data_IF_728522614059
#
_entry.id   IF_728522614059
#
_cell.length_a   1.000
_cell.length_b   1.000
_cell.length_c   1.000
_cell.angle_alpha   90.00
_cell.angle_beta   90.00
_cell.angle_gamma   90.00
#
_symmetry.space_group_name_H-M   'P 1'
#
loop_
_entity.id
_entity.type
_entity.pdbx_description
1 polymer ?
#
# COMPACT_ATOMS: atom_id res chain seq x y z
N UNK A 1 -4.33 11.73 -22.53
CA UNK A 1 -3.49 11.70 -21.33
C UNK A 1 -2.21 11.32 -21.27
N UNK A 2 -1.57 11.94 -20.73
CA UNK A 2 0.36 11.20 -21.00
C UNK A 2 -0.26 9.45 -20.35
N UNK A 3 1.20 8.48 -21.04
CA UNK A 3 0.91 7.51 -20.32
C UNK A 3 2.03 7.13 -18.91
N UNK A 4 1.97 6.28 -18.60
CA UNK A 4 3.29 5.77 -16.85
C UNK A 4 4.39 6.32 -16.92
N UNK A 5 5.10 5.83 -18.43
CA UNK A 5 6.32 5.98 -18.82
C UNK A 5 6.44 7.49 -19.18
N UNK A 6 5.18 7.74 -19.78
CA UNK A 6 5.66 9.26 -20.36
C UNK A 6 5.96 10.33 -18.82
N UNK A 7 5.02 10.03 -17.64
CA UNK A 7 5.40 10.81 -16.88
C UNK A 7 6.63 10.69 -15.84
N UNK A 8 7.01 9.28 -15.51
CA UNK A 8 8.20 8.83 -15.32
C UNK A 8 9.79 9.39 -15.79
N UNK A 9 9.59 9.16 -17.18
CA UNK A 9 10.69 9.71 -17.74
C UNK A 9 10.46 11.55 -17.63
N UNK A 10 9.28 12.07 -17.51
CA UNK A 10 9.44 13.46 -17.36
C UNK A 10 9.59 13.75 -16.19
N UNK A 11 9.60 13.17 -15.08
CA UNK A 11 10.06 13.29 -13.56
C UNK A 11 11.50 13.06 -13.08
N UNK A 12 12.29 12.01 -14.09
CA UNK A 12 13.60 11.97 -13.64
C UNK A 12 14.07 12.95 -14.48
N UNK A 13 13.94 13.22 -16.00
CA UNK A 13 14.55 14.43 -16.55
C UNK A 13 14.67 15.81 -15.80
N UNK A 14 13.64 16.01 -15.04
CA UNK A 14 13.44 16.89 -14.04
C UNK A 14 14.84 17.22 -12.96
N UNK A 15 15.33 16.21 -12.40
CA UNK A 15 15.48 15.79 -11.33
C UNK A 15 17.21 15.16 -11.73
N UNK A 16 17.29 14.45 -13.03
CA UNK A 16 18.47 14.05 -13.39
C UNK A 16 19.82 14.99 -14.03
N UNK A 17 21.09 14.80 -13.20
CA UNK A 17 22.16 15.99 -13.50
C UNK A 17 22.88 15.09 -15.28
N UNK A 18 23.30 15.96 -16.08
CA UNK A 18 23.07 15.83 -17.76
C UNK A 18 23.99 13.97 -17.75
N UNK A 19 24.89 13.54 -17.55
CA UNK A 19 25.48 12.14 -17.90
C UNK A 19 24.49 11.09 -16.92
N UNK A 20 23.43 11.25 -15.97
CA UNK A 20 22.91 10.45 -15.23
C UNK A 20 21.65 10.50 -16.42
N UNK A 21 20.99 11.52 -16.75
CA UNK A 21 19.76 11.81 -18.02
C UNK A 21 20.45 11.33 -19.08
N UNK A 22 21.16 11.31 -19.64
CA UNK A 22 21.68 10.86 -21.20
C UNK A 22 21.80 9.29 -21.08
N UNK A 23 22.56 8.77 -19.94
CA UNK A 23 22.65 7.28 -19.24
C UNK A 23 21.34 6.62 -19.70
N UNK A 24 20.18 7.11 -18.56
CA UNK A 24 18.90 6.84 -18.43
C UNK A 24 18.07 6.72 -20.41
N UNK A 25 18.42 8.01 -21.05
CA UNK A 25 17.79 8.02 -22.02
C UNK A 25 18.05 6.85 -22.88
N UNK A 26 19.55 6.66 -23.12
CA UNK A 26 20.65 5.78 -24.34
C UNK A 26 19.96 4.10 -23.57
N UNK A 27 19.63 3.98 -22.58
CA UNK A 27 18.98 2.85 -21.96
C UNK A 27 17.72 2.72 -22.51
N UNK A 28 16.81 4.10 -22.28
CA UNK A 28 15.48 3.44 -22.35
C UNK A 28 14.89 3.05 -24.56
N UNK A 29 15.83 4.30 -25.16
CA UNK A 29 16.08 3.99 -26.54
C UNK A 29 16.49 2.53 -27.08
N UNK A 30 17.99 2.03 -26.60
CA UNK A 30 18.05 0.93 -26.77
C UNK A 30 17.36 0.06 -26.24
N UNK A 31 16.64 -0.18 -25.34
CA UNK A 31 15.27 -1.42 -24.62
C UNK A 31 14.17 -1.28 -25.56
N UNK A 32 14.02 0.06 -26.18
CA UNK A 32 12.75 0.40 -27.05
C UNK A 32 12.48 -0.73 -28.18
N UNK A 33 13.93 -1.24 -28.30
CA UNK A 33 14.12 -1.80 -29.69
C UNK A 33 14.24 -3.40 -28.91
N UNK A 34 14.41 -4.38 -29.98
CA UNK A 34 14.31 -5.91 -29.65
C UNK A 34 15.59 -6.25 -29.01
N UNK A 35 15.77 -5.85 -27.80
CA UNK A 35 17.43 -6.23 -27.57
C UNK A 35 17.24 -7.52 -26.46
N UNK A 36 17.97 -7.95 -26.02
CA UNK A 36 17.88 -9.18 -25.21
C UNK A 36 18.24 -8.74 -23.43
N UNK A 37 17.59 -9.69 -22.74
CA UNK A 37 17.29 -9.52 -21.20
C UNK A 37 18.65 -9.72 -20.18
N UNK A 38 19.73 -10.24 -21.02
CA UNK A 38 20.94 -9.18 -20.32
C UNK A 38 20.95 -7.84 -20.45
N UNK A 39 20.41 -7.02 -21.41
CA UNK A 39 20.57 -5.44 -21.36
C UNK A 39 20.05 -4.81 -20.13
N UNK A 40 18.65 -5.70 -20.40
CA UNK A 40 17.62 -5.21 -19.13
C UNK A 40 18.11 -5.11 -17.88
N UNK A 41 18.58 -6.64 -17.54
CA UNK A 41 19.20 -6.89 -16.54
C UNK A 41 19.89 -5.94 -15.84
N UNK A 42 21.51 -5.95 -16.77
CA UNK A 42 21.88 -4.85 -16.57
C UNK A 42 21.67 -3.44 -16.42
N UNK A 43 20.76 -3.06 -16.95
CA UNK A 43 20.12 -1.66 -16.69
C UNK A 43 19.29 -1.36 -15.27
N UNK A 44 18.56 -2.42 -14.98
CA UNK A 44 17.94 -2.76 -14.19
C UNK A 44 18.92 -2.52 -12.50
N UNK A 45 19.81 -3.57 -12.73
CA UNK A 45 20.90 -3.32 -11.43
C UNK A 45 21.71 -2.35 -11.37
N UNK A 46 22.17 -1.90 -12.68
CA UNK A 46 22.91 -0.54 -12.54
C UNK A 46 22.42 0.93 -12.17
N UNK A 47 20.78 0.68 -12.14
CA UNK A 47 20.39 1.97 -11.85
C UNK A 47 20.58 3.00 -10.39
N UNK A 48 20.70 2.37 -9.42
CA UNK A 48 21.28 2.80 -8.26
C UNK A 48 22.76 3.29 -8.14
N UNK A 49 23.45 2.85 -8.90
CA UNK A 49 24.90 3.35 -8.94
C UNK A 49 25.00 4.65 -10.15
N UNK A 50 24.25 4.47 -10.79
CA UNK A 50 23.81 5.85 -12.37
C UNK A 50 23.12 6.86 -12.09
N UNK A 51 22.50 7.01 -11.42
CA UNK A 51 21.32 7.49 -11.22
C UNK A 51 20.87 8.20 -9.15
N UNK A 52 21.95 7.30 -8.37
CA UNK A 52 21.36 7.06 -7.08
C UNK A 52 20.25 6.86 -6.58
N UNK A 53 20.19 7.26 -5.26
CA UNK A 53 18.64 6.90 -4.54
C UNK A 53 17.92 8.02 -3.85
N UNK A 54 18.44 8.93 -4.36
CA UNK A 54 17.43 10.48 -3.84
C UNK A 54 15.61 10.22 -3.40
N UNK A 55 15.18 10.87 -3.33
CA UNK A 55 13.41 10.93 -2.97
C UNK A 55 13.00 11.54 -4.54
N UNK A 56 12.24 11.38 -5.03
CA UNK A 56 11.77 11.61 -6.34
C UNK A 56 10.72 12.86 -5.92
N UNK A 57 11.34 14.00 -6.34
CA UNK A 57 10.14 15.02 -6.08
C UNK A 57 9.20 15.71 -6.56
N UNK A 58 8.00 14.70 -6.27
CA UNK A 58 6.80 15.29 -7.11
C UNK A 58 6.29 16.48 -6.43
N UNK A 59 5.38 17.34 -7.36
CA UNK A 59 4.51 18.38 -6.88
C UNK A 59 3.04 17.65 -6.87
N UNK A 60 1.71 18.00 -6.59
CA UNK A 60 0.63 18.17 -6.31
C UNK A 60 0.07 17.50 -7.70
N UNK A 61 0.52 18.66 -8.68
CA UNK A 61 0.44 18.43 -10.43
C UNK A 61 0.80 17.25 -10.45
N UNK A 62 1.56 16.82 -10.54
CA UNK A 62 2.64 15.17 -10.70
C UNK A 62 1.48 14.18 -10.29
N UNK A 63 1.51 14.52 -9.20
CA UNK A 63 0.69 13.31 -8.10
C UNK A 63 -1.13 12.91 -9.45
N UNK A 64 -1.96 14.29 -9.58
CA UNK A 64 -2.85 14.73 -10.04
C UNK A 64 -2.64 13.83 -11.87
N UNK A 65 -1.63 14.22 -11.89
CA UNK A 65 -1.41 13.66 -13.31
C UNK A 65 -1.08 11.82 -13.32
N UNK A 66 -0.70 11.29 -12.69
CA UNK A 66 -0.20 10.08 -12.04
C UNK A 66 -1.80 9.07 -11.68
N UNK A 67 -2.57 10.22 -10.75
CA UNK A 67 -3.64 9.40 -10.44
C UNK A 67 -4.75 9.56 -12.24
N UNK A 68 -4.15 10.64 -12.97
CA UNK A 68 -5.36 11.09 -14.01
C UNK A 68 -4.84 9.57 -15.36
N UNK A 69 -3.54 9.40 -15.38
CA UNK A 69 -2.78 8.23 -16.07
C UNK A 69 -3.23 6.91 -15.68
N UNK A 70 -3.53 6.33 -14.43
CA UNK A 70 -3.80 5.21 -13.93
C UNK A 70 -4.81 5.82 -12.35
N UNK A 71 -6.26 5.31 -12.20
CA UNK A 71 -6.83 5.64 -11.44
C UNK A 71 -5.99 5.16 -9.78
N UNK A 72 -5.73 5.83 -8.74
CA UNK A 72 -5.21 5.46 -7.59
C UNK A 72 -3.35 4.82 -7.80
N UNK A 73 -2.96 5.33 -8.65
CA UNK A 73 -1.60 5.50 -8.69
C UNK A 73 -0.86 6.50 -8.28
N UNK A 74 -0.64 6.35 -6.97
CA UNK A 74 0.35 6.83 -5.70
C UNK A 74 1.33 6.63 -5.92
N UNK A 75 2.64 7.42 -6.46
CA UNK A 75 4.29 7.56 -6.36
C UNK A 75 4.61 8.31 -5.34
N UNK A 76 3.89 8.89 -4.05
CA UNK A 76 4.27 9.57 -2.84
C UNK A 76 5.25 8.45 -2.44
N UNK A 77 6.62 8.98 -2.03
CA UNK A 77 7.88 8.55 -1.25
C UNK A 77 8.53 7.25 -1.97
N UNK A 78 8.44 7.70 -3.39
CA UNK A 78 9.32 6.68 -4.40
C UNK A 78 10.85 7.93 -4.44
N UNK A 79 11.74 7.12 -4.71
CA UNK A 79 12.95 7.23 -5.19
C UNK A 79 13.43 7.61 -6.26
N UNK A 80 14.31 7.90 -7.14
CA UNK A 80 14.67 8.43 -8.23
C UNK A 80 14.90 7.50 -8.96
N UNK A 81 15.25 6.14 -8.10
CA UNK A 81 15.94 4.65 -8.86
C UNK A 81 14.78 3.51 -8.92
N UNK A 82 13.56 3.82 -8.15
CA UNK A 82 12.77 3.24 -8.35
C UNK A 82 11.84 3.76 -9.60
N UNK A 83 11.64 4.64 -9.81
CA UNK A 83 11.25 5.35 -10.43
C UNK A 83 11.45 4.86 -12.11
N UNK A 84 13.14 5.26 -12.13
CA UNK A 84 14.04 5.00 -13.55
C UNK A 84 14.13 3.01 -13.42
N UNK A 85 13.99 2.25 -12.56
CA UNK A 85 13.95 0.97 -13.28
C UNK A 85 12.49 0.31 -13.48
N UNK A 86 11.19 1.13 -13.22
CA UNK A 86 9.79 0.83 -13.49
C UNK A 86 9.96 1.88 -14.70
N UNK A 87 10.32 2.41 -15.30
CA UNK A 87 10.41 3.40 -16.56
C UNK A 87 11.64 2.12 -17.48
N UNK A 88 12.72 1.46 -17.38
CA UNK A 88 13.14 0.38 -18.07
C UNK A 88 12.25 -0.42 -18.15
N UNK A 89 11.32 -0.94 -17.39
CA UNK A 89 10.80 -2.19 -17.23
C UNK A 89 9.32 -1.91 -17.86
N UNK A 90 8.91 -0.94 -17.81
CA UNK A 90 7.37 -0.21 -19.24
C UNK A 90 7.93 -0.19 -20.15
N UNK A 91 9.37 -0.15 -20.81
CA UNK A 91 10.12 0.18 -21.82
C UNK A 91 10.17 -0.95 -22.77
N UNK A 92 10.51 -1.98 -21.91
CA UNK A 92 10.85 -3.75 -22.46
C UNK A 92 9.66 -4.40 -22.47
N UNK A 93 8.34 -4.02 -22.13
CA UNK A 93 7.18 -4.74 -21.67
C UNK A 93 6.28 -4.52 -23.26
N UNK A 94 6.85 -4.02 -24.17
CA UNK A 94 5.96 -4.53 -25.58
C UNK A 94 6.93 -5.72 -26.31
N UNK A 95 7.87 -6.10 -25.56
CA UNK A 95 8.52 -7.60 -25.92
C UNK A 95 7.28 -9.19 -25.73
N UNK A 96 6.43 -8.63 -25.17
CA UNK A 96 5.19 -9.40 -24.52
C UNK A 96 5.85 -10.85 -23.87
N UNK A 97 5.53 -12.35 -24.33
CA UNK A 97 5.98 -13.39 -23.48
C UNK A 97 7.92 -13.26 -23.11
N UNK A 98 8.49 -12.44 -23.84
CA UNK A 98 10.22 -12.46 -23.81
C UNK A 98 9.90 -11.48 -22.67
N UNK A 99 9.35 -10.41 -22.47
CA UNK A 99 9.17 -9.32 -21.02
C UNK A 99 9.11 -10.11 -20.03
N UNK A 100 7.99 -11.02 -19.94
CA UNK A 100 7.51 -11.92 -18.78
C UNK A 100 8.32 -13.05 -18.19
N UNK A 101 9.30 -13.63 -19.45
CA UNK A 101 10.25 -14.82 -19.02
C UNK A 101 11.56 -13.89 -18.15
N UNK A 102 11.73 -12.85 -19.00
CA UNK A 102 12.93 -12.20 -18.67
C UNK A 102 12.76 -11.61 -17.04
N UNK A 103 11.33 -10.73 -16.76
CA UNK A 103 10.63 -10.69 -15.70
C UNK A 103 10.77 -11.45 -14.65
N UNK A 104 10.41 -12.60 -14.65
CA UNK A 104 10.34 -13.55 -14.02
C UNK A 104 11.28 -13.84 -13.22
N UNK A 105 12.31 -13.90 -14.44
CA UNK A 105 14.11 -14.29 -14.13
C UNK A 105 14.61 -13.08 -13.12
N UNK A 106 14.53 -11.68 -13.44
CA UNK A 106 14.84 -10.23 -12.51
C UNK A 106 14.06 -10.77 -10.86
N UNK A 107 12.82 -11.39 -10.69
CA UNK A 107 12.81 -11.52 -9.07
C UNK A 107 13.65 -12.83 -8.76
N UNK A 108 14.34 -13.69 -9.43
CA UNK A 108 14.72 -14.62 -8.80
C UNK A 108 16.18 -14.24 -8.02
N UNK A 109 16.56 -12.65 -8.51
CA UNK A 109 17.95 -12.52 -7.97
C UNK A 109 17.73 -11.23 -7.33
N UNK A 110 16.65 -10.68 -7.40
CA UNK A 110 15.96 -9.15 -6.93
C UNK A 110 16.82 -8.73 -5.18
N UNK A 111 17.04 -7.77 -5.45
CA UNK A 111 17.83 -7.21 -3.96
C UNK A 111 16.20 -6.49 -3.54
N UNK A 112 16.65 -6.05 -2.10
CA UNK A 112 15.01 -5.58 -1.48
C UNK A 112 14.67 -4.35 -2.49
N UNK A 113 16.05 -3.42 -2.71
CA UNK A 113 15.52 -2.26 -3.82
C UNK A 113 14.79 -2.75 -4.89
N UNK A 114 15.42 -3.77 -5.34
CA UNK A 114 14.21 -4.04 -7.19
C UNK A 114 13.31 -4.56 -6.41
N UNK A 115 12.70 -5.23 -5.41
CA UNK A 115 11.91 -5.61 -5.08
C UNK A 115 10.44 -4.92 -4.89
N UNK A 116 10.66 -3.79 -4.15
CA UNK A 116 10.26 -2.50 -3.60
C UNK A 116 10.03 -1.65 -4.96
N UNK A 117 10.81 -1.86 -5.95
CA UNK A 117 10.62 -0.88 -7.50
C UNK A 117 9.70 -1.69 -8.21
N UNK A 118 9.43 -3.18 -8.24
CA UNK A 118 8.53 -4.40 -8.89
C UNK A 118 7.30 -4.01 -8.53
N UNK A 119 6.88 -4.02 -6.68
CA UNK A 119 5.75 -4.46 -6.54
C UNK A 119 5.09 -3.00 -6.58
N UNK A 120 5.82 -2.07 -6.38
CA UNK A 120 5.29 -0.34 -6.70
C UNK A 120 5.21 -0.48 -7.89
N UNK A 121 5.38 -1.01 -9.22
CA UNK A 121 5.19 -0.81 -10.39
C UNK A 121 3.94 -1.94 -10.81
N UNK A 122 3.91 -2.97 -10.12
CA UNK A 122 2.88 -3.87 -10.42
C UNK A 122 1.32 -2.82 -11.26
N UNK A 123 0.71 -2.16 -10.07
CA UNK A 123 -0.40 -1.48 -11.28
C UNK A 123 0.13 -0.67 -12.69
N UNK A 124 0.92 -0.79 -13.48
CA UNK A 124 1.41 0.16 -14.70
C UNK A 124 2.12 -1.17 -15.37
N UNK A 125 2.47 -2.02 -14.99
CA UNK A 125 3.08 -3.16 -15.86
C UNK A 125 1.76 -3.99 -16.71
N UNK A 126 1.92 -4.74 -17.94
CA UNK A 126 0.41 -4.92 -18.39
C UNK A 126 0.25 -6.37 -17.88
N UNK A 127 -0.73 -6.96 -18.34
CA UNK A 127 -1.47 -8.25 -17.97
C UNK A 127 -1.72 -8.71 -16.65
N UNK A 128 -1.89 -7.62 -15.76
CA UNK A 128 -2.11 -7.53 -14.27
C UNK A 128 -2.31 -9.49 -13.62
N UNK A 129 -3.20 -10.25 -14.46
CA UNK A 129 -3.27 -11.17 -13.81
C UNK A 129 -1.97 -12.14 -13.69
N UNK A 130 -1.21 -11.64 -14.62
CA UNK A 130 -0.22 -12.69 -14.81
C UNK A 130 0.97 -12.66 -13.45
N UNK A 131 0.85 -11.32 -12.86
CA UNK A 131 1.55 -10.70 -11.33
C UNK A 131 0.97 -10.83 -9.66
N UNK A 132 -0.40 -11.78 -10.26
CA UNK A 132 -0.68 -11.99 -8.59
C UNK A 132 -0.20 -12.86 -8.11
N UNK A 133 0.58 -14.29 -8.40
CA UNK A 133 1.10 -14.88 -7.60
C UNK A 133 2.03 -13.93 -7.00
N UNK A 134 2.91 -13.33 -7.58
CA UNK A 134 4.08 -12.49 -7.14
C UNK A 134 3.56 -12.13 -6.07
N UNK A 135 2.38 -11.02 -6.20
CA UNK A 135 1.92 -10.11 -5.37
C UNK A 135 1.72 -10.44 -4.55
N UNK A 136 0.94 -11.85 -4.54
CA UNK A 136 0.93 -12.43 -2.95
C UNK A 136 1.64 -12.85 -2.16
N UNK A 137 2.88 -13.45 -3.02
CA UNK A 137 3.99 -13.56 -2.14
C UNK A 137 4.62 -12.84 -1.49
N UNK A 138 4.69 -11.30 -2.26
CA UNK A 138 5.47 -10.12 -1.56
C UNK A 138 4.83 -9.91 -0.41
N UNK A 139 3.10 -10.30 -0.44
CA UNK A 139 2.34 -9.83 0.92
C UNK A 139 2.99 -10.97 2.53
N UNK A 140 3.68 -12.01 2.19
CA UNK A 140 4.07 -13.00 2.90
C UNK A 140 5.32 -12.28 3.58
N UNK A 141 5.99 -11.92 3.08
CA UNK A 141 7.47 -11.21 3.95
C UNK A 141 7.45 -10.46 4.99
N UNK A 142 8.44 -11.16 5.55
CA UNK A 142 8.51 -10.05 7.07
C UNK A 142 9.98 -8.55 7.32
N UNK A 143 9.96 -8.43 5.95
CA UNK A 143 10.38 -6.95 5.38
C UNK A 143 9.52 -6.26 4.94
N UNK A 144 8.99 -5.18 6.42
CA UNK A 144 8.01 -4.86 6.58
C UNK A 144 8.22 -3.62 4.73
N UNK A 145 9.70 -2.90 4.68
CA UNK A 145 9.32 -2.17 3.33
C UNK A 145 8.62 -2.54 2.22
N UNK A 146 9.07 -3.87 1.95
CA UNK A 146 9.03 -4.74 1.26
C UNK A 146 7.17 -5.19 1.21
N UNK A 147 6.85 -5.52 2.08
CA UNK A 147 5.56 -5.74 2.46
C UNK A 147 4.75 -3.90 2.04
N UNK A 148 5.23 -3.22 2.73
CA UNK A 148 4.55 -1.87 2.39
C UNK A 148 4.60 -1.31 0.79
N UNK A 149 5.73 -2.00 0.62
CA UNK A 149 5.66 -2.21 -1.48
C UNK A 149 4.55 -2.12 -2.24
N UNK A 150 3.97 -3.31 -1.67
CA UNK A 150 2.84 -4.31 -2.87
C UNK A 150 1.45 -3.26 -1.60
N UNK A 151 1.44 -3.34 -0.76
CA UNK A 151 0.31 -3.25 0.28
C UNK A 151 -0.41 -1.35 0.22
N UNK A 152 0.67 -0.30 0.47
CA UNK A 152 0.81 0.86 0.74
C UNK A 152 0.54 1.72 -1.10
N UNK A 153 -0.36 2.61 -0.41
CA UNK A 153 -0.46 3.47 -1.99
C UNK A 153 -0.82 2.39 -3.31
N UNK A 154 -1.40 1.38 -3.43
CA UNK A 154 -0.72 0.22 -4.16
C UNK A 154 -2.41 0.04 -4.48
N UNK A 155 -2.79 0.35 -5.78
CA UNK A 155 -4.55 -0.49 -6.15
C UNK A 155 -4.52 -1.60 -6.30
N UNK A 156 -2.91 -2.42 -6.83
CA UNK A 156 -3.15 -3.60 -7.34
C UNK A 156 -3.69 -4.94 -6.49
N UNK A 157 -3.49 -4.67 -5.01
CA UNK A 157 -3.87 -5.82 -4.13
C UNK A 157 -5.66 -5.27 -4.12
N UNK A 158 -6.55 -4.03 -4.15
CA UNK A 158 -7.90 -3.96 -4.25
C UNK A 158 -8.48 -4.39 -5.63
N UNK A 159 -7.97 -4.65 -6.42
CA UNK A 159 -8.18 -4.86 -7.67
C UNK A 159 -8.27 -6.26 -8.16
N UNK A 160 -7.08 -7.06 -7.69
CA UNK A 160 -6.88 -8.29 -8.16
C UNK A 160 -7.23 -9.55 -7.25
N UNK A 161 -6.89 -9.16 -5.91
CA UNK A 161 -6.83 -10.35 -4.80
C UNK A 161 -7.97 -10.43 -4.19
N UNK A 162 -8.25 -11.88 -4.35
CA UNK A 162 -9.52 -12.11 -4.17
C UNK A 162 -9.61 -11.76 -2.41
N UNK A 163 -10.72 -12.46 -1.85
CA UNK A 163 -10.95 -12.03 -0.48
C UNK A 163 -9.78 -12.74 0.29
N UNK A 164 -9.59 -13.86 0.14
CA UNK A 164 -9.08 -14.67 1.00
C UNK A 164 -7.57 -14.21 0.80
N UNK A 165 -6.39 -13.88 -0.16
CA UNK A 165 -5.54 -12.94 -0.28
C UNK A 165 -5.38 -11.35 0.23
N UNK A 166 -7.03 -10.92 0.17
CA UNK A 166 -6.78 -9.08 0.50
C UNK A 166 -7.10 -9.32 2.19
N UNK A 167 -7.89 -10.14 2.92
CA UNK A 167 -7.94 -10.41 4.24
C UNK A 167 -6.47 -11.03 5.03
N UNK A 168 -5.65 -12.01 4.70
CA UNK A 168 -4.25 -12.56 4.74
C UNK A 168 -3.36 -11.29 4.52
N UNK A 169 -3.23 -10.05 3.43
CA UNK A 169 -2.63 -8.98 3.71
C UNK A 169 -3.02 -7.82 4.87
N UNK A 170 -4.10 -8.14 4.68
CA UNK A 170 -4.70 -6.53 5.77
C UNK A 170 -4.30 -7.07 7.44
N UNK A 171 -4.02 -8.52 7.83
CA UNK A 171 -3.87 -8.77 8.99
C UNK A 171 -2.38 -8.76 8.74
N UNK A 172 -1.73 -9.15 7.79
CA UNK A 172 -0.43 -9.47 8.16
C UNK A 172 0.53 -7.81 8.34
N UNK A 173 0.03 -6.95 7.29
CA UNK A 173 0.03 -5.32 7.69
C UNK A 173 0.36 -4.92 9.36
N UNK A 174 -0.50 -5.79 10.56
CA UNK A 174 -0.79 -5.78 12.23
C UNK A 174 0.41 -6.31 12.50
N UNK A 175 1.22 -7.88 11.88
CA UNK A 175 2.33 -8.46 12.15
C UNK A 175 3.31 -7.80 11.89
N UNK A 176 3.68 -7.24 10.95
CA UNK A 176 4.83 -6.29 10.09
C UNK A 176 4.90 -4.66 10.85
N UNK A 177 3.41 -4.40 11.55
CA UNK A 177 3.81 -2.99 11.97
C UNK A 177 3.34 -2.16 10.88
N UNK A 178 2.91 -2.76 10.31
CA UNK A 178 2.58 -1.41 9.14
C UNK A 178 1.07 -1.02 9.00
N UNK A 179 1.00 0.67 9.20
CA UNK A 179 -0.02 1.00 9.00
C UNK A 179 -1.71 0.43 8.09
N UNK A 180 -2.63 0.82 8.40
CA UNK A 180 -3.59 0.32 7.57
C UNK A 180 -4.31 1.04 6.75
N UNK A 181 -3.46 2.60 7.21
CA UNK A 181 -4.59 3.94 6.10
C UNK A 181 -3.91 3.96 4.63
N UNK A 182 -2.34 3.48 4.69
CA UNK A 182 -2.48 3.21 3.07
C UNK A 182 -2.80 2.46 1.91
N UNK A 183 -3.51 1.51 2.63
CA UNK A 183 -4.05 0.40 1.96
C UNK A 183 -5.63 1.03 1.21
N UNK A 184 -4.85 1.55 -0.12
CA UNK A 184 -5.94 1.87 -1.22
C UNK A 184 -7.28 0.40 -0.94
N UNK A 185 -8.19 1.43 -0.55
CA UNK A 185 -9.50 0.36 -0.90
C UNK A 185 -10.14 -0.58 0.05
N UNK A 186 -9.52 -0.23 1.46
CA UNK A 186 -10.14 -0.86 2.76
C UNK A 186 -11.15 -0.56 3.14
N UNK A 187 -12.07 0.83 2.87
CA UNK A 187 -12.99 0.97 3.88
C UNK A 187 -14.21 -0.12 2.57
N UNK A 188 -13.78 -0.05 1.36
CA UNK A 188 -14.51 -0.35 0.19
C UNK A 188 -14.54 -2.46 0.41
N UNK A 189 -13.67 -2.49 1.22
CA UNK A 189 -13.11 -4.02 1.04
C UNK A 189 -13.47 -4.77 2.29
N UNK A 190 -13.66 -4.08 3.50
CA UNK A 190 -13.62 -4.82 4.50
C UNK A 190 -15.07 -5.72 4.71
N UNK A 191 -14.69 -7.05 5.29
CA UNK A 191 -15.65 -8.09 5.47
C UNK A 191 -15.75 -8.91 6.62
N UNK A 192 -17.02 -9.43 6.62
CA UNK A 192 -17.16 -10.16 7.81
C UNK A 192 -15.80 -11.08 8.32
N UNK A 193 -15.44 -12.06 7.38
CA UNK A 193 -14.12 -13.02 7.81
C UNK A 193 -13.35 -12.19 8.26
N UNK A 194 -12.53 -10.85 7.39
CA UNK A 194 -11.52 -10.15 8.15
C UNK A 194 -11.91 -9.17 9.46
N UNK A 195 -13.16 -8.75 9.73
CA UNK A 195 -13.44 -8.37 11.02
C UNK A 195 -12.81 -10.00 12.22
N UNK A 196 -13.50 -10.63 11.79
CA UNK A 196 -13.52 -11.93 13.02
C UNK A 196 -11.95 -11.97 13.28
N UNK A 197 -10.99 -12.27 11.79
CA UNK A 197 -9.55 -12.04 11.92
C UNK A 197 -8.51 -11.13 12.74
N UNK A 198 -9.13 -9.79 12.35
CA UNK A 198 -8.76 -8.90 13.29
C UNK A 198 -9.46 -8.80 14.63
N UNK A 199 -10.12 -9.49 15.34
CA UNK A 199 -10.79 -9.47 16.47
C UNK A 199 -10.19 -10.80 17.10
N UNK A 200 -9.99 -12.01 16.59
CA UNK A 200 -8.76 -12.73 17.19
C UNK A 200 -7.62 -12.29 17.26
N UNK A 201 -6.93 -12.05 16.57
CA UNK A 201 -5.24 -11.13 16.97
C UNK A 201 -6.10 -9.98 17.99
N UNK A 202 -6.57 -9.57 17.78
CA UNK A 202 -6.73 -8.62 19.29
C UNK A 202 -6.49 -9.13 20.12
N UNK A 203 -7.54 -10.12 20.49
CA UNK A 203 -7.75 -11.21 21.66
C UNK A 203 -6.33 -11.79 21.88
N UNK A 204 -5.55 -12.37 20.90
CA UNK A 204 -4.31 -13.07 20.95
C UNK A 204 -3.46 -11.90 21.20
N UNK A 205 -3.29 -10.90 21.08
CA UNK A 205 -2.77 -9.58 21.54
C UNK A 205 -2.52 -8.96 23.01
N UNK A 206 -4.14 -9.09 23.69
CA UNK A 206 -4.17 -8.49 25.03
C UNK A 206 -4.25 -9.83 25.55
N UNK A 207 -4.30 -11.31 25.33
CA UNK A 207 -3.92 -12.73 26.29
C UNK A 207 -2.04 -12.26 26.33
N UNK A 208 -1.05 -12.00 25.34
CA UNK A 208 0.42 -11.53 25.78
C UNK A 208 0.58 -9.99 26.11
N UNK A 209 -0.32 -9.54 26.67
CA UNK A 209 -0.42 -8.24 27.48
C UNK A 209 0.60 -7.03 26.42
N UNK A 210 0.30 -7.19 24.66
CA UNK A 210 0.53 -6.52 23.66
C UNK A 210 -0.46 -5.51 23.38
N UNK A 211 0.62 -4.07 22.75
CA UNK A 211 -0.54 -3.28 22.35
C UNK A 211 -1.38 -3.87 20.77
N UNK A 212 -2.60 -3.53 20.95
CA UNK A 212 -3.72 -3.67 19.79
C UNK A 212 -3.16 -2.52 18.82
N UNK A 213 -3.60 -2.00 17.71
CA UNK A 213 -3.12 -0.90 16.61
C UNK A 213 -4.56 -0.64 16.62
N UNK A 214 -4.97 0.74 16.77
CA UNK A 214 -5.90 1.66 17.16
C UNK A 214 -6.78 1.40 15.29
N UNK A 215 -6.32 1.52 14.20
CA UNK A 215 -6.26 0.85 13.14
C UNK A 215 -7.09 0.21 12.43
N UNK A 216 -7.22 -1.01 13.80
CA UNK A 216 -7.99 -2.30 13.58
C UNK A 216 -9.13 -2.01 13.53
N UNK A 217 -9.54 -1.20 14.75
CA UNK A 217 -10.97 -1.50 14.29
C UNK A 217 -11.73 -0.78 13.17
N UNK A 218 -11.38 -0.02 12.48
CA UNK A 218 -11.52 0.40 11.57
C UNK A 218 -12.27 -0.74 10.04
N UNK A 219 -12.01 -2.10 10.38
CA UNK A 219 -11.76 -3.43 9.64
C UNK A 219 -13.01 -3.97 10.51
N UNK A 220 -13.43 -4.04 12.27
CA UNK A 220 -14.47 -4.60 12.77
C UNK A 220 -15.32 -3.99 12.64
N UNK A 221 -15.90 -2.60 13.23
CA UNK A 221 -17.14 -2.12 13.16
C UNK A 221 -18.49 -2.20 12.35
N UNK A 222 -17.62 -2.50 11.10
CA UNK A 222 -18.73 -2.47 9.92
C UNK A 222 -19.41 -3.70 9.92
N UNK A 223 -18.26 -4.81 10.37
CA UNK A 223 -19.09 -5.94 10.50
C UNK A 223 -18.97 -6.67 11.67
N UNK A 224 -20.08 -6.67 12.59
CA UNK A 224 -20.01 -6.53 14.27
C UNK A 224 -20.67 -8.42 14.31
N UNK A 225 -20.19 -9.58 15.08
CA UNK A 225 -20.65 -10.08 15.70
C UNK A 225 -20.35 -10.38 17.18
N UNK A 226 -20.98 -10.62 17.55
CA UNK A 226 -20.50 -10.85 19.17
C UNK A 226 -19.35 -11.00 20.22
N UNK A 227 -18.14 -11.52 19.52
CA UNK A 227 -17.31 -11.32 19.44
C UNK A 227 -16.62 -10.20 18.88
N UNK A 228 -16.83 -9.45 17.78
CA UNK A 228 -16.18 -8.50 17.55
C UNK A 228 -17.10 -7.11 18.85
N UNK A 229 -17.98 -7.67 19.25
CA UNK A 229 -18.92 -6.43 20.21
C UNK A 229 -17.85 -6.56 21.15
N UNK A 230 -18.01 -7.76 22.05
CA UNK A 230 -16.89 -7.58 22.94
C UNK A 230 -15.61 -7.08 23.01
N UNK A 231 -14.93 -7.10 22.01
CA UNK A 231 -13.51 -6.49 21.53
C UNK A 231 -13.90 -4.94 21.06
N UNK A 232 -14.74 -4.71 20.93
CA UNK A 232 -15.28 -3.07 20.67
C UNK A 232 -15.82 -2.69 21.90
N UNK A 233 -16.35 -2.99 22.54
CA UNK A 233 -16.74 -2.32 24.26
C UNK A 233 -15.34 -2.18 25.07
N UNK A 234 -14.42 -3.47 24.65
CA UNK A 234 -13.36 -3.30 25.64
C UNK A 234 -12.02 -2.05 25.20
N UNK A 235 -12.48 -1.98 23.73
CA UNK A 235 -11.29 -1.21 22.96
C UNK A 235 -11.77 0.29 23.67
N UNK A 236 -13.48 0.31 23.57
CA UNK A 236 -14.02 1.85 23.89
C UNK A 236 -13.78 2.31 25.08
N UNK A 237 -13.77 1.61 26.20
CA UNK A 237 -13.07 1.45 27.74
C UNK A 237 -11.82 1.89 28.09
N UNK A 238 -10.85 2.28 26.63
CA UNK A 238 -9.86 2.13 27.44
C UNK A 238 -9.56 4.14 27.01
N UNK A 239 -10.01 4.55 28.01
CA UNK A 239 -10.01 5.75 27.92
C UNK A 239 -8.61 6.69 27.71
N UNK A 240 -7.39 6.10 29.00
CA UNK A 240 -6.13 6.38 28.46
C UNK A 240 -5.22 6.30 27.22
N UNK A 241 -5.84 5.56 26.46
CA UNK A 241 -5.86 5.25 24.72
C UNK A 241 -6.28 6.18 24.06
N UNK A 242 -6.51 7.31 23.75
CA UNK A 242 -7.45 8.29 23.36
C UNK A 242 -7.75 7.99 21.82
N UNK A 243 -6.70 7.22 21.29
CA UNK A 243 -6.55 6.62 19.54
C UNK A 243 -7.42 5.37 19.65
N UNK A 244 -7.43 4.27 20.71
CA UNK A 244 -8.16 3.14 20.36
C UNK A 244 -9.53 3.35 20.58
N UNK A 245 -9.22 4.28 22.15
CA UNK A 245 -11.40 4.46 22.29
C UNK A 245 -11.73 4.96 21.24
N UNK A 246 -10.84 6.01 20.61
CA UNK A 246 -12.03 7.42 19.89
C UNK A 246 -11.88 6.36 18.42
N UNK A 247 -10.90 5.36 17.98
CA UNK A 247 -10.80 4.57 16.69
C UNK A 247 -12.21 3.39 16.76
N UNK A 248 -12.57 2.69 18.41
CA UNK A 248 -13.34 1.92 18.34
C UNK A 248 -14.77 2.80 18.45
N UNK A 249 -14.89 3.51 19.11
CA UNK A 249 -16.18 4.56 19.13
C UNK A 249 -16.57 4.53 17.38
N UNK A 250 -15.44 5.32 16.97
CA UNK A 250 -15.80 5.43 15.42
C UNK A 250 -16.36 4.79 14.82
N UNK A 251 -15.64 3.53 14.92
CA UNK A 251 -15.80 1.98 14.92
C UNK A 251 -17.63 1.86 14.28
N UNK A 252 -17.64 1.98 15.92
CA UNK A 252 -19.21 2.08 16.06
C UNK A 252 -20.16 2.70 15.69
N UNK A 253 -19.84 3.83 15.58
CA UNK A 253 -21.07 4.75 15.18
C UNK A 253 -21.20 4.87 13.27
N UNK A 254 -19.83 4.18 12.40
CA UNK A 254 -20.03 4.11 11.19
C UNK A 254 -20.90 2.42 11.54
N UNK A 255 -20.98 1.56 11.90
CA UNK A 255 -21.65 0.33 11.74
C UNK A 255 -23.65 0.91 11.73
N UNK A 256 -23.76 -0.11 11.39
CA UNK A 256 -25.20 -0.31 11.21
C UNK A 256 -25.99 -1.47 11.73
N UNK A 257 -25.58 -2.12 13.00
CA UNK A 257 -26.26 -2.79 14.01
C UNK A 257 -26.28 -2.08 15.06
N UNK A 258 -27.39 -2.25 15.46
CA UNK A 258 -27.94 -1.14 16.84
C UNK A 258 -27.01 -1.82 18.17
N UNK A 259 -26.84 -2.84 18.28
CA UNK A 259 -25.95 -3.56 19.71
C UNK A 259 -24.27 -2.66 19.12
N UNK A 260 -24.00 -2.44 17.54
CA UNK A 260 -22.57 -1.94 17.75
C UNK A 260 -23.27 -0.50 18.02
N UNK A 261 -24.07 0.49 17.48
CA UNK A 261 -24.25 1.83 18.01
C UNK A 261 -24.21 1.94 19.52
N UNK A 262 -25.14 0.70 20.12
CA UNK A 262 -25.36 1.12 21.37
C UNK A 262 -24.16 1.27 22.52
N UNK A 263 -22.84 0.56 21.88
CA UNK A 263 -21.82 0.82 22.35
C UNK A 263 -21.17 2.08 22.67
N UNK A 264 -21.80 3.25 21.77
CA UNK A 264 -21.05 4.37 21.73
C UNK A 264 -21.22 4.90 23.29
N UNK A 265 -22.58 4.63 23.91
CA UNK A 265 -22.67 5.13 25.61
C UNK A 265 -21.75 4.83 26.69
N UNK A 266 -20.95 3.99 26.17
CA UNK A 266 -19.58 3.69 26.90
C UNK A 266 -18.23 4.48 26.68
N UNK A 267 -18.21 5.35 25.18
CA UNK A 267 -17.87 5.92 25.18
C UNK A 267 -17.45 7.48 25.91
N UNK A 268 -16.43 8.12 25.81
CA UNK A 268 -16.34 9.56 26.28
C UNK A 268 -16.91 10.75 25.71
N UNK A 269 -17.81 11.24 26.58
CA UNK A 269 -18.79 12.51 25.85
C UNK A 269 -18.06 13.48 24.97
N UNK A 270 -16.53 13.64 25.09
CA UNK A 270 -16.12 14.67 24.21
C UNK A 270 -15.96 13.93 23.16
N UNK A 271 -15.52 12.14 22.72
CA UNK A 271 -15.52 11.28 22.18
C UNK A 271 -17.26 11.31 21.48
N UNK A 272 -18.29 11.19 21.81
CA UNK A 272 -19.66 11.62 21.24
C UNK A 272 -19.94 12.48 20.65
N UNK A 273 -19.44 13.40 21.14
CA UNK A 273 -19.88 15.18 20.40
C UNK A 273 -18.64 15.41 18.97
N UNK A 274 -17.71 14.81 19.27
CA UNK A 274 -16.61 14.66 18.09
C UNK A 274 -17.15 13.78 16.93
N UNK A 275 -17.80 12.86 17.38
CA UNK A 275 -17.89 12.16 16.68
C UNK A 275 -19.10 12.96 15.47
N UNK A 276 -20.39 13.16 16.14
CA UNK A 276 -21.77 13.97 16.26
C UNK A 276 -21.66 15.10 14.97
N UNK A 277 -20.38 16.00 15.85
CA UNK A 277 -19.56 17.04 14.37
C UNK A 277 -19.45 16.71 13.46
N UNK A 278 -18.89 15.57 13.28
CA UNK A 278 -17.92 15.13 12.00
C UNK A 278 -16.16 15.64 12.33
N UNK A 279 -15.51 15.61 13.69
CA UNK A 279 -14.66 16.06 13.70
C UNK A 279 -13.64 15.07 14.39
N UNK A 280 -14.35 14.26 14.80
CA UNK A 280 -13.50 12.96 15.12
C UNK A 280 -13.47 11.63 13.72
N UNK A 281 -12.71 11.71 13.09
CA UNK A 281 -12.85 10.97 11.26
C UNK A 281 -11.45 10.02 11.71
N UNK A 282 -11.41 8.96 10.75
CA UNK A 282 -10.49 8.46 10.52
C UNK A 282 -8.94 8.82 10.01
N UNK A 283 -9.10 10.05 8.80
CA UNK A 283 -8.00 11.06 8.78
C UNK A 283 -7.70 11.97 10.14
N UNK A 284 -8.52 12.74 10.81
CA UNK A 284 -8.30 13.02 12.24
C UNK A 284 -6.99 11.92 13.09
N UNK A 285 -7.62 10.95 13.38
CA UNK A 285 -6.77 10.06 13.60
C UNK A 285 -5.63 9.74 13.23
N UNK A 286 -5.44 9.58 11.95
CA UNK A 286 -4.16 9.43 11.55
C UNK A 286 -3.21 11.01 11.71
N UNK A 287 -4.14 12.09 11.93
CA UNK A 287 -2.61 13.41 11.98
C UNK A 287 -2.50 13.34 13.09
N UNK A 288 -3.23 12.16 14.55
CA UNK A 288 -3.05 12.18 15.54
C UNK A 288 -2.02 11.60 16.00
N UNK A 289 -1.82 10.65 15.23
CA UNK A 289 -0.64 9.45 15.46
C UNK A 289 0.51 9.92 14.29
N UNK A 290 0.64 10.79 14.08
CA UNK A 290 1.93 11.72 13.71
C UNK A 290 1.63 10.63 12.13
N UNK A 291 0.86 9.88 11.66
CA UNK A 291 0.72 9.23 10.39
C UNK A 291 0.35 9.91 8.52
#
# INVERSE_FOLDING_TARGET
MPTPLALLTGWLDRQLDGPAAEWLRGRLAHLAGAHGDRDLYVAVGLVPRKLGKADLALTGDDLGAAHAARKGWDPTGWSVDQAARLALLLTASHRGEAFFEAFHQLWRTADVGEQISFYRGLPLLPEPARHLWRATDGCRTNIKAVFESIAHRNPYPAEHFDEVAWNQMCLKALFVGAPLHPIQGLDARHNGPLARMMTDYAFERWAASRPVSWELWRCVGPHPDDRCLIALERAIQQHEDSLTAGAAALACATSHAPAATALLAHASNDTRKAIEAGTLTWAALCARAGA
#
